data_IF_469389624679
#
_entry.id   IF_469389624679
#
_cell.length_a   1.000
_cell.length_b   1.000
_cell.length_c   1.000
_cell.angle_alpha   90.00
_cell.angle_beta   90.00
_cell.angle_gamma   90.00
#
_symmetry.space_group_name_H-M   'P 1'
#
loop_
_entity.id
_entity.type
_entity.pdbx_description
1 polymer ?
#
# COMPACT_ATOMS: atom_id res chain seq x y z
N UNK A 1 -19.51 20.43 -4.73
CA UNK A 1 -18.21 19.81 -3.62
C UNK A 1 -18.05 18.30 -4.00
N UNK A 2 -16.51 18.62 -3.87
CA UNK A 2 -16.32 16.97 -4.22
C UNK A 2 -16.06 15.78 -2.90
N UNK A 3 -16.92 14.57 -3.34
CA UNK A 3 -17.19 13.58 -2.59
C UNK A 3 -15.84 12.77 -2.12
N UNK A 4 -15.37 12.56 -0.67
CA UNK A 4 -14.48 11.72 -0.73
C UNK A 4 -14.73 10.06 0.10
N UNK A 5 -14.43 9.31 -0.89
CA UNK A 5 -14.71 7.75 -0.86
C UNK A 5 -13.46 7.23 0.37
N UNK A 6 -13.97 6.88 1.22
CA UNK A 6 -12.59 6.02 2.41
C UNK A 6 -13.46 4.49 2.62
N UNK A 7 -12.17 3.78 1.27
CA UNK A 7 -12.38 1.85 1.70
C UNK A 7 -11.22 1.74 3.16
N UNK A 8 -11.84 1.17 3.44
CA UNK A 8 -11.47 0.76 4.82
C UNK A 8 -11.71 -1.07 4.97
N UNK A 9 -10.72 -1.89 5.00
CA UNK A 9 -10.34 -3.48 4.60
C UNK A 9 -10.20 -3.76 6.24
N UNK A 10 -10.94 -4.35 6.47
CA UNK A 10 -10.35 -5.00 7.85
C UNK A 10 -10.45 -6.73 7.77
N UNK A 11 -10.10 -7.31 9.43
CA UNK A 11 -10.37 -8.61 9.37
C UNK A 11 -11.62 -9.04 9.39
N UNK A 12 -12.62 -8.34 9.35
CA UNK A 12 -14.22 -9.06 9.26
C UNK A 12 -14.73 -8.68 8.52
N UNK A 13 -14.47 -7.84 6.85
CA UNK A 13 -15.54 -7.18 6.26
C UNK A 13 -14.67 -5.94 5.65
N UNK A 14 -15.45 -4.72 4.83
CA UNK A 14 -15.07 -3.52 4.32
C UNK A 14 -15.97 -2.92 4.51
N UNK A 15 -15.57 -1.72 5.51
CA UNK A 15 -16.18 -0.61 5.67
C UNK A 15 -16.00 0.37 4.18
N UNK A 16 -17.22 1.54 4.29
CA UNK A 16 -17.03 2.31 3.38
C UNK A 16 -17.03 4.13 3.78
N UNK A 17 -16.35 4.69 4.03
CA UNK A 17 -16.53 6.18 4.85
C UNK A 17 -16.74 7.19 3.23
N UNK A 18 -17.49 7.64 4.05
CA UNK A 18 -18.35 8.94 2.89
C UNK A 18 -18.31 10.23 3.39
N UNK A 19 -17.40 11.07 2.76
CA UNK A 19 -17.57 12.76 3.28
C UNK A 19 -17.93 13.40 1.88
N UNK A 20 -18.60 14.37 1.78
CA UNK A 20 -19.38 15.41 0.99
C UNK A 20 -19.08 16.81 1.69
N UNK A 21 -18.77 17.21 2.27
CA UNK A 21 -17.97 18.24 3.14
C UNK A 21 -16.82 18.93 3.39
N UNK A 22 -16.01 18.31 2.02
CA UNK A 22 -14.71 18.44 2.44
C UNK A 22 -13.67 18.00 3.43
N UNK A 23 -14.29 16.38 3.63
CA UNK A 23 -13.66 15.65 4.36
C UNK A 23 -13.58 16.03 5.88
N UNK A 24 -14.65 17.06 6.37
CA UNK A 24 -14.82 17.06 7.85
C UNK A 24 -15.78 16.63 8.20
N UNK A 25 -16.55 15.79 8.29
CA UNK A 25 -17.78 14.91 8.35
C UNK A 25 -17.69 13.38 7.66
N UNK A 26 -18.31 12.66 8.37
CA UNK A 26 -18.25 11.31 7.75
C UNK A 26 -19.29 10.36 8.42
N UNK A 27 -19.62 9.46 7.27
CA UNK A 27 -20.67 8.64 7.44
C UNK A 27 -19.42 7.03 7.03
N UNK A 28 -19.79 6.59 8.06
CA UNK A 28 -19.62 4.89 7.83
C UNK A 28 -20.52 3.86 7.54
N UNK A 29 -20.18 3.29 6.38
CA UNK A 29 -20.75 2.11 5.89
C UNK A 29 -20.56 0.97 6.31
N UNK A 30 -21.25 -0.32 6.52
CA UNK A 30 -20.67 -1.49 6.77
C UNK A 30 -21.03 -2.47 7.75
N UNK A 31 -20.72 -3.52 8.49
CA UNK A 31 -19.45 -4.54 7.26
C UNK A 31 -20.30 -4.59 5.64
N UNK A 32 -19.71 -5.11 4.54
CA UNK A 32 -19.47 -5.30 3.71
C UNK A 32 -19.10 -6.45 3.56
N UNK A 33 -19.29 -7.62 2.83
CA UNK A 33 -18.16 -8.78 2.60
C UNK A 33 -18.46 -9.53 3.98
N UNK A 34 -19.06 -9.33 5.02
CA UNK A 34 -19.41 -9.85 6.49
C UNK A 34 -18.49 -11.10 6.54
N UNK A 35 -17.37 -11.07 7.61
CA UNK A 35 -16.69 -12.09 8.21
C UNK A 35 -15.82 -13.18 7.07
N UNK A 36 -15.40 -11.90 5.94
CA UNK A 36 -14.11 -12.02 5.15
C UNK A 36 -12.74 -10.89 5.37
N UNK A 37 -12.12 -11.40 5.31
CA UNK A 37 -10.73 -10.34 5.41
C UNK A 37 -10.06 -9.55 4.98
N UNK A 38 -10.60 -8.54 4.61
CA UNK A 38 -10.46 -7.19 3.28
C UNK A 38 -8.64 -6.78 3.38
N UNK A 39 -7.85 -7.88 2.88
CA UNK A 39 -6.46 -7.30 3.05
C UNK A 39 -5.84 -5.86 2.20
N UNK A 40 -6.26 -6.30 0.97
CA UNK A 40 -6.38 -4.69 0.24
C UNK A 40 -7.30 -4.50 -0.50
N UNK A 41 -7.33 -3.25 -0.60
CA UNK A 41 -8.38 -2.15 -1.32
C UNK A 41 -7.41 -1.49 -2.41
N UNK A 42 -7.93 -1.31 -3.52
CA UNK A 42 -7.66 -0.55 -4.34
C UNK A 42 -8.64 0.40 -4.97
N UNK A 43 -8.13 1.74 -5.87
CA UNK A 43 -9.05 2.61 -6.48
C UNK A 43 -8.49 2.79 -7.75
N UNK A 44 -8.75 2.62 -8.89
CA UNK A 44 -8.44 3.07 -10.54
C UNK A 44 -9.63 4.18 -11.06
N UNK A 45 -8.87 5.55 -10.62
CA UNK A 45 -9.48 6.81 -10.82
C UNK A 45 -9.92 6.94 -12.03
N UNK A 46 -9.71 5.56 -13.49
CA UNK A 46 -10.03 5.83 -14.85
C UNK A 46 -11.76 4.98 -14.79
N UNK A 47 -11.78 4.49 -13.55
CA UNK A 47 -12.95 3.88 -14.04
C UNK A 47 -12.81 2.26 -14.48
N UNK A 48 -13.79 1.30 -15.26
CA UNK A 48 -13.94 -0.32 -15.21
C UNK A 48 -13.75 -0.35 -16.92
N UNK A 49 -13.93 0.60 -17.28
CA UNK A 49 -13.95 0.59 -18.97
C UNK A 49 -12.36 0.73 -19.84
N UNK A 50 -12.00 -0.83 -20.40
CA UNK A 50 -11.32 0.25 -22.01
C UNK A 50 -11.10 1.60 -22.51
N UNK A 51 -11.65 2.24 -21.57
CA UNK A 51 -11.83 3.99 -22.25
C UNK A 51 -10.56 4.56 -22.82
N UNK A 52 -10.51 4.73 -24.18
CA UNK A 52 -9.30 5.12 -25.04
C UNK A 52 -9.81 7.06 -25.32
N UNK A 53 -10.69 7.26 -24.88
CA UNK A 53 -11.30 8.99 -25.55
C UNK A 53 -10.36 9.92 -24.23
N UNK A 54 -9.57 9.87 -23.65
CA UNK A 54 -8.39 10.25 -23.10
C UNK A 54 -9.02 11.55 -22.13
N UNK A 55 -9.93 10.54 -21.28
CA UNK A 55 -10.79 11.37 -20.08
C UNK A 55 -9.77 11.67 -19.18
N UNK A 56 -9.56 12.56 -18.31
CA UNK A 56 -9.05 13.09 -17.32
C UNK A 56 -9.89 12.31 -16.05
N UNK A 57 -8.62 11.60 -15.24
CA UNK A 57 -9.30 11.18 -13.89
C UNK A 57 -9.78 12.07 -12.83
N UNK A 58 -10.93 11.87 -12.65
CA UNK A 58 -11.83 12.84 -11.90
C UNK A 58 -11.78 13.91 -11.96
N UNK A 59 -12.02 14.17 -13.30
CA UNK A 59 -12.56 15.06 -14.03
C UNK A 59 -14.39 15.18 -14.97
N UNK A 60 -14.12 14.28 -15.96
CA UNK A 60 -15.51 14.56 -16.40
C UNK A 60 -16.20 13.26 -15.83
N UNK A 61 -16.73 13.15 -14.83
CA UNK A 61 -17.69 12.59 -14.42
C UNK A 61 -17.68 11.09 -14.53
N UNK A 62 -16.30 10.33 -14.40
CA UNK A 62 -15.80 9.50 -14.53
C UNK A 62 -16.64 8.91 -12.75
N UNK A 63 -16.62 7.73 -13.06
CA UNK A 63 -16.94 7.30 -11.73
C UNK A 63 -15.30 5.59 -11.64
N UNK A 64 -15.13 6.06 -10.19
CA UNK A 64 -13.74 5.11 -10.01
C UNK A 64 -14.20 3.74 -9.97
N UNK A 65 -13.15 2.93 -10.56
CA UNK A 65 -13.40 1.29 -10.31
C UNK A 65 -12.34 1.28 -8.88
N UNK A 66 -13.58 0.90 -7.84
CA UNK A 66 -12.55 0.14 -6.47
C UNK A 66 -12.49 -1.05 -6.23
N UNK A 67 -11.73 -1.99 -6.29
CA UNK A 67 -11.17 -3.08 -5.63
C UNK A 67 -11.06 -3.53 -4.02
N UNK A 68 -11.48 -4.94 -4.20
CA UNK A 68 -10.98 -5.30 -2.56
C UNK A 68 -10.93 -6.88 -3.01
N UNK A 69 -9.62 -7.45 -2.50
CA UNK A 69 -8.77 -8.45 -2.13
C UNK A 69 -9.56 -9.08 -0.80
N UNK A 70 -10.54 -10.14 -1.12
CA UNK A 70 -10.76 -10.50 0.28
C UNK A 70 -10.57 -12.06 -0.05
N UNK A 71 -10.68 -12.80 1.67
CA UNK A 71 -10.57 -13.83 2.07
C UNK A 71 -11.14 -14.36 2.81
N UNK A 72 -11.93 -15.35 2.16
CA UNK A 72 -13.61 -16.18 2.74
C UNK A 72 -13.04 -17.67 3.43
N UNK A 73 -13.21 -17.85 4.55
CA UNK A 73 -12.50 -19.44 4.85
C UNK A 73 -13.31 -20.58 3.78
N UNK A 74 -14.20 -19.86 3.52
CA UNK A 74 -15.25 -21.26 2.99
C UNK A 74 -14.88 -20.70 1.29
N UNK A 75 -14.63 -20.09 0.74
CA UNK A 75 -14.89 -19.87 -0.59
C UNK A 75 -13.13 -19.17 -1.28
N UNK A 76 -12.00 -19.11 -0.45
CA UNK A 76 -10.89 -18.31 -0.84
C UNK A 76 -10.58 -17.33 -0.82
N UNK A 77 -9.63 -17.18 -1.22
CA UNK A 77 -9.45 -16.09 -1.83
C UNK A 77 -9.67 -15.20 -3.21
N UNK A 78 -10.04 -14.47 -3.06
CA UNK A 78 -10.51 -12.97 -4.70
C UNK A 78 -10.38 -11.76 -4.82
N UNK A 79 -10.69 -11.46 -5.81
CA UNK A 79 -10.72 -9.84 -6.11
C UNK A 79 -12.22 -9.90 -6.98
N UNK A 80 -12.42 -8.43 -5.88
CA UNK A 80 -13.70 -8.16 -6.00
C UNK A 80 -13.69 -6.60 -6.50
N UNK A 81 -14.54 -6.54 -7.70
CA UNK A 81 -14.48 -4.61 -7.77
C UNK A 81 -16.17 -4.29 -7.77
N UNK A 82 -15.92 -2.52 -7.79
CA UNK A 82 -17.34 -1.92 -7.74
C UNK A 82 -16.87 -1.20 -8.66
N UNK A 83 -18.23 -0.53 -9.62
CA UNK A 83 -18.37 0.56 -10.37
C UNK A 83 -19.28 1.39 -9.76
N UNK A 84 -19.98 1.24 -8.59
CA UNK A 84 -20.88 2.21 -8.31
C UNK A 84 -20.43 3.02 -6.76
N UNK A 85 -18.99 3.12 -6.65
CA UNK A 85 -18.76 3.52 -5.53
C UNK A 85 -18.41 2.92 -4.34
N UNK A 86 -18.59 1.19 -4.51
CA UNK A 86 -19.08 0.63 -2.99
C UNK A 86 -20.24 0.50 -2.67
N UNK A 87 -21.32 0.43 -3.78
CA UNK A 87 -22.65 0.30 -3.41
C UNK A 87 -23.24 -1.26 -3.44
N UNK A 88 -22.29 -1.75 -4.70
CA UNK A 88 -22.61 -3.49 -4.97
C UNK A 88 -20.92 -3.98 -5.60
N UNK A 89 -20.83 -4.77 -5.26
CA UNK A 89 -19.89 -5.57 -5.69
C UNK A 89 -20.02 -6.66 -6.55
N UNK A 90 -19.05 -7.12 -7.54
CA UNK A 90 -19.21 -8.15 -8.45
C UNK A 90 -17.71 -8.89 -8.22
N UNK A 91 -18.08 -10.20 -8.05
CA UNK A 91 -16.85 -11.08 -7.76
C UNK A 91 -16.66 -11.11 -9.51
N UNK A 92 -15.41 -11.34 -9.16
CA UNK A 92 -14.56 -11.63 -10.52
C UNK A 92 -14.63 -13.14 -10.12
N UNK A 93 -15.02 -13.87 -11.12
CA UNK A 93 -15.23 -15.63 -11.34
C UNK A 93 -13.69 -16.03 -10.25
N UNK A 94 -14.06 -17.26 -9.92
CA UNK A 94 -13.12 -17.71 -8.82
C UNK A 94 -11.85 -18.07 -9.19
N UNK A 95 -11.69 -17.78 -10.28
CA UNK A 95 -10.51 -17.87 -11.02
C UNK A 95 -9.60 -16.69 -11.80
N UNK A 96 -10.10 -15.51 -11.30
CA UNK A 96 -9.46 -14.30 -11.87
C UNK A 96 -7.88 -14.32 -11.10
N UNK A 97 -7.37 -14.34 -9.96
CA UNK A 97 -5.91 -14.88 -9.87
C UNK A 97 -5.77 -16.33 -9.47
N UNK A 98 -5.15 -17.11 -10.26
CA UNK A 98 -5.09 -18.62 -10.28
C UNK A 98 -3.36 -18.82 -10.63
N UNK A 99 -2.99 -19.29 -9.89
CA UNK A 99 -1.52 -20.05 -9.92
C UNK A 99 -1.63 -21.13 -10.82
N UNK A 100 -0.96 -21.42 -11.91
CA UNK A 100 -0.77 -22.18 -12.86
C UNK A 100 -0.08 -23.77 -11.90
N UNK A 101 -0.83 -24.77 -12.50
CA UNK A 101 -0.99 -26.37 -11.99
C UNK A 101 0.54 -26.44 -11.20
N UNK A 102 1.44 -25.96 -12.22
CA UNK A 102 3.14 -26.13 -12.45
C UNK A 102 4.06 -25.79 -11.14
N UNK A 103 2.87 -24.53 -10.41
CA UNK A 103 3.35 -23.95 -9.33
C UNK A 103 3.16 -24.97 -8.12
N UNK A 104 2.23 -25.82 -8.54
CA UNK A 104 1.75 -26.60 -6.84
C UNK A 104 1.56 -25.63 -6.12
N UNK A 105 1.07 -24.11 -6.13
CA UNK A 105 0.39 -23.04 -5.37
C UNK A 105 -1.02 -22.59 -5.44
N UNK A 106 -1.39 -22.41 -4.18
CA UNK A 106 -2.71 -21.58 -4.15
C UNK A 106 -2.68 -20.11 -3.99
N UNK A 107 -3.40 -19.29 -4.26
CA UNK A 107 -3.69 -18.07 -3.71
C UNK A 107 -3.92 -17.97 -2.13
N UNK A 108 -3.49 -17.48 -1.16
CA UNK A 108 -3.73 -17.04 0.07
C UNK A 108 -4.11 -15.92 0.31
N UNK A 109 -3.51 -14.85 -0.45
CA UNK A 109 -3.81 -13.32 0.26
C UNK A 109 -3.88 -12.75 -1.13
N UNK A 110 -4.54 -11.92 -1.62
CA UNK A 110 -3.78 -10.28 -2.07
C UNK A 110 -3.29 -9.39 -1.12
N UNK A 111 -2.63 -9.04 -1.52
CA UNK A 111 -1.53 -7.75 -0.47
C UNK A 111 -2.14 -6.51 -1.08
N UNK A 112 -1.75 -6.12 -2.58
CA UNK A 112 -1.93 -5.42 -3.02
C UNK A 112 -2.82 -5.40 -4.52
N UNK A 113 -3.36 -4.21 -4.54
CA UNK A 113 -4.25 -3.86 -6.16
C UNK A 113 -4.09 -2.80 -6.53
N UNK A 114 -3.55 -2.11 -7.05
CA UNK A 114 -3.02 -0.80 -7.88
C UNK A 114 -3.07 -0.96 -9.27
N UNK A 115 -3.43 0.46 -10.14
CA UNK A 115 -3.67 0.00 -11.67
C UNK A 115 -2.28 0.64 -11.97
N UNK A 116 -2.43 0.31 -13.26
CA UNK A 116 -0.81 0.44 -14.10
C UNK A 116 -1.07 1.82 -15.11
N UNK A 117 -0.31 2.42 -15.16
CA UNK A 117 -0.90 3.35 -16.78
C UNK A 117 -1.20 3.16 -17.94
N UNK A 118 -1.14 2.03 -18.34
CA UNK A 118 -2.17 1.84 -19.55
C UNK A 118 -3.72 1.56 -19.11
N UNK A 119 -4.70 1.67 -20.13
CA UNK A 119 -5.91 1.43 -19.79
C UNK A 119 -6.43 0.18 -19.24
N UNK A 120 -7.24 -0.14 -18.54
CA UNK A 120 -7.31 -1.42 -17.74
C UNK A 120 -6.58 -1.81 -17.57
N UNK A 121 -5.08 -1.83 -17.38
CA UNK A 121 -4.14 -2.73 -17.17
C UNK A 121 -4.29 -1.99 -15.11
N UNK A 122 -4.19 -3.45 -14.54
CA UNK A 122 -4.13 -3.44 -12.90
C UNK A 122 -2.98 -4.48 -12.46
N UNK A 123 -2.78 -3.88 -11.72
CA UNK A 123 -1.62 -5.08 -11.02
C UNK A 123 -2.24 -5.51 -9.70
N UNK A 124 -1.63 -7.07 -9.26
CA UNK A 124 -2.07 -7.72 -8.00
C UNK A 124 -0.75 -8.02 -7.45
N UNK A 125 -0.34 -8.03 -6.23
CA UNK A 125 1.05 -8.59 -4.88
C UNK A 125 0.08 -9.15 -4.39
N UNK A 126 0.97 -10.38 -4.37
CA UNK A 126 -0.11 -11.66 -3.87
C UNK A 126 1.14 -12.26 -3.19
N UNK A 127 0.54 -13.28 -1.75
CA UNK A 127 0.68 -14.15 -1.45
C UNK A 127 0.58 -16.01 -1.57
N UNK A 128 1.43 -17.05 -2.12
CA UNK A 128 2.90 -16.34 -1.93
C UNK A 128 3.54 -15.74 -2.96
N UNK A 129 4.45 -15.27 -2.85
CA UNK A 129 5.08 -13.85 -3.13
C UNK A 129 4.87 -14.26 -5.55
N UNK A 130 4.33 -13.15 -5.12
CA UNK A 130 4.06 -13.23 -6.95
C UNK A 130 3.65 -12.11 -7.28
N UNK A 131 3.12 -12.11 -9.12
CA UNK A 131 2.58 -10.53 -8.95
C UNK A 131 2.05 -11.17 -10.22
N UNK A 132 0.74 -10.63 -10.13
CA UNK A 132 -0.04 -10.87 -11.26
C UNK A 132 -0.55 -9.13 -12.07
N UNK A 133 -0.83 -9.29 -13.73
CA UNK A 133 -1.36 -8.20 -14.31
C UNK A 133 -2.61 -8.20 -15.21
N UNK A 134 -3.25 -7.59 -15.04
CA UNK A 134 -4.81 -7.83 -16.05
C UNK A 134 -4.25 -6.63 -16.70
N UNK A 135 -5.46 -6.76 -18.10
CA UNK A 135 -5.34 -5.99 -19.09
C UNK A 135 -6.86 -5.41 -19.73
N UNK A 136 -7.32 -5.79 -18.51
CA UNK A 136 -9.08 -6.14 -18.79
C UNK A 136 -9.54 -5.34 -17.87
N UNK A 137 -9.21 -4.25 -16.75
CA UNK A 137 -9.43 -3.35 -16.09
C UNK A 137 -9.63 -4.63 -14.45
N UNK A 138 -8.93 -5.23 -14.47
CA UNK A 138 -8.93 -6.03 -12.90
C UNK A 138 -9.98 -7.15 -13.23
N UNK A 139 -10.53 -7.70 -14.74
CA UNK A 139 -11.65 -8.76 -14.78
C UNK A 139 -10.99 -10.35 -14.60
N UNK A 140 -9.67 -10.41 -15.63
CA UNK A 140 -8.87 -11.74 -15.38
C UNK A 140 -7.57 -11.18 -15.11
N UNK A 141 -6.66 -12.18 -14.36
CA UNK A 141 -5.27 -11.48 -14.46
C UNK A 141 -4.12 -12.86 -14.72
N UNK A 142 -3.38 -12.89 -15.26
CA UNK A 142 -1.89 -13.24 -15.93
C UNK A 142 -0.97 -13.09 -14.68
N UNK A 143 -0.07 -14.47 -14.56
CA UNK A 143 0.71 -14.36 -13.41
C UNK A 143 1.93 -13.75 -14.08
N UNK A 144 3.03 -13.29 -13.47
CA UNK A 144 4.18 -13.01 -14.30
C UNK A 144 5.02 -14.51 -13.79
N UNK A 145 5.50 -14.52 -15.09
CA UNK A 145 6.58 -16.15 -14.95
C UNK A 145 7.79 -15.95 -14.73
N UNK A 146 8.40 -14.82 -15.11
CA UNK A 146 9.59 -14.36 -14.94
C UNK A 146 10.29 -13.67 -13.18
N UNK A 147 9.30 -13.48 -12.92
CA UNK A 147 9.30 -13.59 -11.21
C UNK A 147 8.97 -14.52 -10.60
N UNK A 148 8.12 -15.43 -10.70
CA UNK A 148 8.00 -16.69 -10.46
C UNK A 148 9.23 -17.69 -10.65
N UNK A 149 9.57 -17.56 -11.54
CA UNK A 149 10.73 -18.31 -11.67
C UNK A 149 12.11 -18.18 -11.58
N UNK A 150 11.78 -16.70 -10.80
CA UNK A 150 13.56 -15.68 -10.40
C UNK A 150 14.42 -16.73 -9.87
N UNK A 151 15.82 -16.79 -10.12
CA UNK A 151 16.77 -17.61 -9.63
C UNK A 151 16.72 -17.97 -7.94
N UNK A 152 16.68 -15.85 -7.47
CA UNK A 152 16.26 -16.10 -6.02
C UNK A 152 15.64 -16.65 -5.04
N UNK A 153 14.60 -16.72 -5.65
CA UNK A 153 13.09 -17.33 -4.86
C UNK A 153 12.91 -18.35 -4.23
N UNK A 154 14.08 -19.39 -4.50
CA UNK A 154 14.26 -20.36 -3.31
C UNK A 154 14.98 -19.81 -2.12
N UNK A 155 15.58 -19.02 -1.79
CA UNK A 155 15.95 -17.60 -1.07
C UNK A 155 15.18 -17.22 0.12
N UNK A 156 14.07 -16.71 -0.81
CA UNK A 156 13.03 -15.74 -0.38
C UNK A 156 12.24 -16.39 0.87
N UNK A 157 12.03 -16.19 2.05
CA UNK A 157 11.62 -16.64 3.23
C UNK A 157 10.52 -15.95 3.68
N UNK A 158 9.71 -16.42 4.20
CA UNK A 158 8.60 -15.93 4.78
C UNK A 158 8.73 -15.40 6.73
N UNK A 159 8.68 -13.89 6.17
CA UNK A 159 8.70 -12.86 7.62
C UNK A 159 7.45 -13.51 8.74
N UNK A 160 7.42 -12.96 9.52
CA UNK A 160 6.40 -12.83 10.63
C UNK A 160 4.67 -12.90 9.91
N UNK A 161 5.18 -12.05 8.71
CA UNK A 161 3.74 -11.61 8.04
C UNK A 161 3.40 -12.78 6.60
N UNK A 162 3.94 -13.72 6.41
CA UNK A 162 3.74 -14.51 5.35
C UNK A 162 4.91 -14.18 4.29
N UNK A 163 4.75 -14.51 3.48
CA UNK A 163 6.06 -14.48 2.12
C UNK A 163 5.34 -13.85 0.85
N UNK A 164 5.02 -12.37 0.68
CA UNK A 164 4.31 -11.76 -0.21
C UNK A 164 5.15 -10.80 -0.99
N UNK A 165 4.65 -10.49 -1.93
CA UNK A 165 4.63 -9.39 -2.48
C UNK A 165 3.54 -7.62 -2.44
N UNK A 166 3.89 -7.34 -1.50
CA UNK A 166 3.26 -6.54 -0.49
C UNK A 166 2.96 -5.19 -1.37
N UNK A 167 3.87 -4.62 -2.16
CA UNK A 167 4.33 -3.55 -2.81
C UNK A 167 4.37 -3.51 -4.41
N UNK A 168 3.82 -2.86 -5.02
CA UNK A 168 3.75 -2.77 -6.64
C UNK A 168 3.50 -1.22 -7.15
N UNK A 169 4.74 -0.83 -7.83
CA UNK A 169 4.92 0.42 -8.10
C UNK A 169 5.56 0.56 -9.77
N UNK A 170 4.21 0.46 -10.43
CA UNK A 170 4.26 0.56 -11.82
C UNK A 170 4.90 2.29 -11.79
N UNK A 171 5.48 2.20 -13.01
CA UNK A 171 6.48 3.86 -13.56
C UNK A 171 5.02 4.40 -13.63
N UNK A 172 5.59 6.00 -13.91
CA UNK A 172 4.10 6.79 -14.06
C UNK A 172 4.37 7.23 -15.24
N UNK A 173 4.98 6.79 -16.33
CA UNK A 173 5.93 7.61 -17.67
C UNK A 173 6.13 5.92 -18.73
N UNK A 174 6.62 5.13 -17.76
CA UNK A 174 6.82 3.97 -18.76
C UNK A 174 6.49 2.65 -18.64
N UNK A 175 5.27 2.18 -19.20
CA UNK A 175 4.70 0.60 -19.02
C UNK A 175 5.51 -0.35 -18.81
N UNK A 176 6.47 -0.35 -19.17
CA UNK A 176 7.42 -1.36 -19.25
C UNK A 176 8.23 -1.17 -18.24
N UNK A 177 8.49 -0.41 -16.94
CA UNK A 177 8.96 -0.20 -15.87
C UNK A 177 8.15 -0.04 -14.69
N UNK A 178 8.32 -1.03 -13.68
CA UNK A 178 7.57 -1.54 -12.38
C UNK A 178 8.58 -1.54 -11.30
N UNK A 179 8.70 -1.54 -10.11
CA UNK A 179 9.11 -1.65 -9.38
C UNK A 179 8.65 -2.68 -7.93
N UNK A 180 8.78 -3.78 -7.01
CA UNK A 180 8.24 -4.24 -6.65
C UNK A 180 9.07 -4.08 -5.13
N UNK A 181 8.40 -4.72 -3.85
CA UNK A 181 8.68 -4.94 -2.84
C UNK A 181 7.88 -6.38 -1.82
N UNK A 182 9.13 -7.03 -1.35
CA UNK A 182 8.51 -8.10 -0.66
C UNK A 182 8.88 -8.46 0.55
N UNK A 183 8.55 -9.05 1.54
CA UNK A 183 9.21 -9.28 3.07
C UNK A 183 9.87 -10.32 2.57
N UNK A 184 11.37 -10.04 3.12
CA UNK A 184 12.38 -11.03 2.92
C UNK A 184 12.82 -11.79 1.79
N UNK A 185 12.71 -10.54 0.73
CA UNK A 185 12.85 -10.96 -0.86
C UNK A 185 13.88 -9.40 -1.24
N UNK A 186 13.13 -8.55 -0.02
CA UNK A 186 13.67 -7.36 -0.66
C UNK A 186 13.11 -6.33 -2.24
N UNK A 187 13.57 -5.82 -2.34
CA UNK A 187 12.93 -5.06 -3.88
C UNK A 187 13.20 -5.32 -5.64
N UNK A 188 12.58 -5.52 -6.09
CA UNK A 188 13.14 -6.22 -7.39
C UNK A 188 12.65 -4.78 -8.41
N UNK A 189 13.28 -4.51 -9.68
CA UNK A 189 12.76 -3.86 -10.62
C UNK A 189 12.97 -4.73 -12.06
N UNK A 190 11.96 -4.67 -12.77
CA UNK A 190 11.06 -4.63 -14.20
C UNK A 190 11.76 -3.17 -15.02
N UNK A 191 12.52 -3.24 -16.47
CA UNK A 191 12.64 -2.46 -16.85
C UNK A 191 12.09 -2.89 -18.45
N UNK A 192 11.64 -3.87 -19.00
CA UNK A 192 10.91 -5.11 -19.87
C UNK A 192 9.89 -4.94 -19.57
N UNK A 193 8.80 -4.40 -18.98
CA UNK A 193 7.43 -5.45 -19.05
C UNK A 193 7.37 -6.15 -18.07
N UNK A 194 8.55 -6.77 -17.36
CA UNK A 194 8.04 -7.89 -16.38
C UNK A 194 8.96 -9.36 -16.97
N UNK A 195 9.41 -8.88 -18.46
CA UNK A 195 10.25 -9.90 -18.85
C UNK A 195 11.41 -10.51 -18.18
N UNK A 196 12.35 -9.54 -16.89
CA UNK A 196 13.59 -9.80 -16.79
C UNK A 196 12.83 -8.94 -15.52
N UNK A 197 13.29 -9.43 -14.20
CA UNK A 197 12.95 -8.57 -12.41
C UNK A 197 14.74 -8.41 -12.24
N UNK A 198 15.26 -7.26 -11.79
CA UNK A 198 16.62 -7.59 -10.69
C UNK A 198 16.49 -6.86 -9.81
N UNK A 199 17.23 -7.33 -8.51
CA UNK A 199 17.06 -6.63 -7.21
C UNK A 199 17.29 -5.35 -7.41
N UNK A 200 16.80 -4.33 -6.51
CA UNK A 200 17.25 -3.13 -6.53
C UNK A 200 17.48 -2.66 -4.38
N UNK A 201 17.94 -3.44 -3.95
CA UNK A 201 17.69 -3.37 -2.34
C UNK A 201 19.72 -2.86 -1.86
N UNK A 202 20.34 -2.53 -2.65
CA UNK A 202 21.91 -1.93 -2.35
C UNK A 202 21.56 -0.91 -1.27
N UNK A 203 22.00 -0.92 -0.25
CA UNK A 203 22.17 0.00 0.90
C UNK A 203 21.11 -0.07 1.81
N UNK A 204 20.21 -0.81 1.70
CA UNK A 204 19.21 -1.35 2.67
C UNK A 204 19.79 -2.46 3.88
N UNK A 205 19.38 -2.22 5.14
CA UNK A 205 20.35 -3.24 6.02
C UNK A 205 19.30 -4.66 6.53
N UNK A 206 19.64 -5.09 6.27
CA UNK A 206 19.18 -6.47 6.80
C UNK A 206 19.25 -7.32 8.13
N UNK A 207 19.06 -6.62 9.48
CA UNK A 207 19.37 -6.41 10.66
C UNK A 207 19.43 -8.36 11.04
N UNK A 208 18.40 -8.37 10.67
CA UNK A 208 18.57 -10.53 11.15
C UNK A 208 19.59 -11.22 10.76
N UNK A 209 20.64 -10.37 9.46
CA UNK A 209 21.87 -10.95 9.24
C UNK A 209 22.88 -10.53 9.89
N UNK A 210 23.95 -11.76 10.20
CA UNK A 210 25.18 -11.72 10.64
C UNK A 210 26.01 -10.45 10.50
N UNK A 211 26.94 -9.71 11.72
CA UNK A 211 27.38 -8.63 11.36
C UNK A 211 28.47 -9.30 10.61
N UNK A 212 28.56 -7.36 9.38
CA UNK A 212 29.68 -8.30 8.25
C UNK A 212 28.97 -8.59 7.04
N UNK A 213 27.59 -9.13 7.04
CA UNK A 213 26.16 -9.02 5.95
C UNK A 213 25.37 -8.22 6.02
N UNK A 214 25.45 -7.38 6.54
CA UNK A 214 23.96 -6.20 6.83
C UNK A 214 23.65 -5.83 5.68
N UNK A 215 24.30 -5.54 4.41
CA UNK A 215 24.02 -5.08 3.85
C UNK A 215 23.95 -5.99 2.23
N UNK A 216 23.45 -7.07 2.28
CA UNK A 216 23.13 -7.93 0.97
C UNK A 216 22.56 -7.33 -0.01
N UNK A 217 22.17 -8.03 -1.24
CA UNK A 217 21.91 -7.52 -2.52
C UNK A 217 20.86 -7.59 -2.55
N UNK A 218 20.34 -8.92 -1.82
CA UNK A 218 18.41 -8.81 -1.63
C UNK A 218 18.26 -9.44 -0.21
N UNK A 219 17.65 -10.03 -0.06
CA UNK A 219 16.23 -10.49 1.13
C UNK A 219 16.61 -10.07 2.38
N UNK A 220 16.49 -8.37 2.12
CA UNK A 220 15.80 -7.51 2.82
C UNK A 220 14.42 -7.42 3.54
N UNK A 221 14.19 -7.37 4.99
CA UNK A 221 12.60 -7.60 5.14
C UNK A 221 11.99 -6.01 4.83
N UNK A 222 11.37 -5.82 3.75
CA UNK A 222 11.00 -4.02 3.28
C UNK A 222 9.51 -4.64 3.42
N UNK A 223 9.11 -3.65 4.40
CA UNK A 223 7.49 -3.31 4.46
C UNK A 223 6.71 -2.39 3.37
N UNK A 224 7.14 -1.43 3.12
CA UNK A 224 6.68 -0.58 2.62
C UNK A 224 7.75 0.40 1.35
N UNK A 225 7.48 0.75 -0.04
CA UNK A 225 7.87 1.67 -0.88
C UNK A 225 6.92 2.56 -1.07
N UNK A 226 7.45 3.24 -1.02
CA UNK A 226 6.67 4.76 -1.69
C UNK A 226 7.33 5.17 -2.59
N UNK A 227 6.69 5.87 -4.02
CA UNK A 227 7.32 6.85 -4.87
C UNK A 227 7.19 8.52 -4.69
N UNK A 228 7.82 9.39 -5.06
CA UNK A 228 7.77 10.79 -4.51
C UNK A 228 6.91 10.82 -6.09
N UNK A 229 5.93 12.23 -5.86
CA UNK A 229 5.18 12.41 -7.10
C UNK A 229 5.41 13.47 -7.93
N UNK A 230 6.75 14.09 -8.38
CA UNK A 230 7.46 14.43 -9.04
C UNK A 230 8.62 14.07 -9.77
N UNK A 231 9.31 13.19 -8.98
CA UNK A 231 10.30 12.38 -9.30
C UNK A 231 10.29 11.11 -9.11
N UNK A 232 10.10 10.45 -10.32
CA UNK A 232 9.62 8.99 -10.31
C UNK A 232 10.66 7.90 -9.68
N UNK A 233 12.41 8.50 -10.01
CA UNK A 233 13.40 7.58 -9.47
C UNK A 233 13.70 8.11 -8.05
N UNK A 234 13.29 9.18 -7.76
CA UNK A 234 13.03 9.36 -6.25
C UNK A 234 12.15 8.18 -4.78
N UNK A 235 12.81 7.41 -4.36
CA UNK A 235 11.64 6.73 -3.86
C UNK A 235 11.90 6.50 -2.67
N UNK A 236 11.18 6.21 -1.00
CA UNK A 236 11.24 6.16 -0.03
C UNK A 236 10.94 4.70 0.12
N UNK A 237 12.00 4.08 1.11
CA UNK A 237 11.18 2.34 1.85
C UNK A 237 11.58 2.76 3.43
N UNK A 238 9.87 1.67 4.24
CA UNK A 238 10.14 1.68 5.53
C UNK A 238 10.95 -0.36 5.33
N UNK A 239 11.46 -0.30 5.66
CA UNK A 239 11.79 -1.69 5.94
C UNK A 239 12.24 -1.95 7.65
N UNK A 240 12.44 -3.68 7.98
CA UNK A 240 12.29 -3.68 9.06
C UNK A 240 13.62 -2.86 10.04
N UNK A 241 14.58 -2.56 9.41
CA UNK A 241 15.61 -1.82 10.69
C UNK A 241 15.66 -0.49 10.18
N UNK A 242 14.60 0.19 9.44
CA UNK A 242 14.77 1.67 9.52
C UNK A 242 14.24 1.83 7.68
N UNK A 243 14.12 3.57 7.88
CA UNK A 243 13.86 4.41 7.27
C UNK A 243 14.99 4.59 5.87
N UNK A 244 14.42 4.48 4.02
CA UNK A 244 15.57 4.36 3.35
C UNK A 244 14.90 5.61 2.52
N UNK A 245 16.25 6.05 1.69
CA UNK A 245 15.62 6.74 0.27
C UNK A 245 16.93 6.52 -0.92
N UNK A 246 15.97 6.17 -1.85
CA UNK A 246 16.69 6.45 -2.97
C UNK A 246 16.40 7.99 -3.95
N UNK A 247 17.61 7.99 -5.09
CA UNK A 247 17.27 8.97 -5.72
C UNK A 247 17.53 8.30 -7.16
N UNK A 248 18.09 7.28 -7.67
CA UNK A 248 18.01 6.45 -8.54
C UNK A 248 16.96 5.30 -9.02
N UNK A 249 16.04 5.22 -8.86
CA UNK A 249 15.18 4.17 -8.71
C UNK A 249 15.39 2.61 -8.20
N UNK A 250 16.28 3.25 -7.21
CA UNK A 250 16.26 1.74 -6.16
C UNK A 250 17.75 1.03 -6.28
N UNK A 251 18.92 1.57 -7.40
CA UNK A 251 19.83 0.94 -7.44
C UNK A 251 20.81 1.01 -6.28
N UNK A 252 20.69 2.59 -5.92
CA UNK A 252 21.03 2.41 -3.74
C UNK A 252 20.46 3.26 -3.08
N UNK A 253 20.45 2.58 -2.15
CA UNK A 253 19.80 3.46 -0.79
C UNK A 253 20.37 4.04 0.44
N UNK A 254 20.17 4.94 0.81
CA UNK A 254 20.41 5.61 1.58
C UNK A 254 19.72 5.65 3.05
N UNK A 255 20.27 5.46 4.24
CA UNK A 255 19.32 5.59 5.92
C UNK A 255 19.01 7.12 5.33
N UNK A 256 17.79 7.51 6.03
CA UNK A 256 17.27 8.78 6.49
C UNK A 256 16.61 8.43 7.65
N UNK A 257 17.30 7.44 8.58
CA UNK A 257 16.16 8.01 10.01
C UNK A 257 16.68 8.69 10.67
N UNK A 258 17.82 9.37 11.24
CA UNK A 258 18.49 10.17 11.85
C UNK A 258 16.96 11.02 12.46
N UNK A 259 16.86 11.35 13.24
CA UNK A 259 16.14 12.70 13.77
C UNK A 259 14.33 11.64 14.25
N UNK A 260 14.48 10.44 13.67
CA UNK A 260 13.03 9.75 14.53
C UNK A 260 13.31 9.15 15.85
N UNK A 261 12.19 8.91 16.49
CA UNK A 261 12.36 8.41 17.90
C UNK A 261 12.52 6.94 17.47
N UNK A 262 11.98 5.96 16.97
CA UNK A 262 12.34 4.60 16.18
C UNK A 262 12.44 4.32 15.35
N UNK A 263 13.25 3.19 14.37
CA UNK A 263 13.26 2.92 13.04
C UNK A 263 12.43 1.45 12.24
N UNK A 264 11.75 0.93 13.35
CA UNK A 264 10.89 0.13 12.91
C UNK A 264 9.69 0.67 12.57
N UNK A 265 8.68 0.22 11.21
CA UNK A 265 7.42 0.93 11.07
C UNK A 265 6.93 0.03 10.05
N UNK A 266 5.72 0.53 9.38
CA UNK A 266 5.04 -0.57 8.27
C UNK A 266 4.57 0.37 7.62
N UNK A 267 3.70 1.37 7.20
CA UNK A 267 3.82 2.02 6.14
C UNK A 267 4.91 3.28 5.71
N UNK A 268 5.14 3.74 4.44
CA UNK A 268 5.57 4.83 4.14
C UNK A 268 4.64 5.75 3.40
N UNK A 269 4.70 6.66 3.05
CA UNK A 269 3.59 7.91 2.25
C UNK A 269 4.51 8.78 1.85
N UNK A 270 4.07 9.56 0.43
CA UNK A 270 4.51 10.52 -0.17
C UNK A 270 3.12 11.17 0.08
N UNK A 271 3.38 12.74 -0.21
CA UNK A 271 2.53 13.70 -0.58
C UNK A 271 2.59 13.84 -1.89
N UNK A 272 1.23 13.57 -2.49
CA UNK A 272 1.72 13.84 -3.95
C UNK A 272 1.47 15.49 -4.72
N UNK A 273 0.85 16.47 -3.66
CA UNK A 273 0.96 17.46 -4.02
C UNK A 273 2.35 18.54 -3.28
N UNK A 274 3.06 17.75 -2.65
CA UNK A 274 4.60 18.65 -1.92
C UNK A 274 5.70 17.35 -2.37
N UNK A 275 6.32 17.40 -3.51
CA UNK A 275 7.52 17.12 -3.94
C UNK A 275 8.39 17.04 -2.52
N UNK A 276 9.08 15.69 -1.87
CA UNK A 276 10.23 15.44 -1.30
C UNK A 276 9.36 15.47 0.08
N UNK A 277 8.33 15.57 0.53
CA UNK A 277 7.13 15.21 1.48
C UNK A 277 7.15 13.81 1.94
N UNK A 278 7.45 13.17 2.70
CA UNK A 278 7.44 11.66 3.08
C UNK A 278 7.34 11.72 4.38
N UNK A 279 6.01 10.35 4.82
CA UNK A 279 5.46 10.68 5.97
C UNK A 279 5.62 9.35 6.69
N UNK A 280 5.90 8.86 7.75
CA UNK A 280 5.87 7.71 8.48
C UNK A 280 5.97 7.43 10.25
N UNK A 281 5.70 5.77 10.14
CA UNK A 281 4.43 5.61 11.62
C UNK A 281 5.92 4.91 12.19
N UNK A 282 6.80 5.44 12.60
CA UNK A 282 7.56 4.89 13.83
C UNK A 282 7.41 3.80 15.13
N UNK A 283 7.57 2.55 15.26
CA UNK A 283 6.94 1.29 16.18
C UNK A 283 8.46 1.44 17.20
N UNK A 284 8.28 1.19 18.84
CA UNK A 284 9.37 0.56 19.71
C UNK A 284 10.05 -0.25 19.15
N UNK A 285 9.61 -1.36 18.83
CA UNK A 285 10.62 -2.76 17.91
C UNK A 285 9.68 -3.67 17.06
N UNK A 286 10.06 -4.51 16.72
CA UNK A 286 8.97 -5.88 16.18
C UNK A 286 8.22 -6.63 16.73
N UNK A 287 8.39 -6.16 18.13
CA UNK A 287 7.57 -7.76 18.91
C UNK A 287 7.19 -6.93 19.55
N UNK A 288 7.03 -5.48 19.68
CA UNK A 288 6.27 -4.48 20.70
C UNK A 288 5.37 -4.15 19.91
N UNK A 289 5.34 -3.66 18.39
CA UNK A 289 4.61 -2.85 17.51
C UNK A 289 3.92 -1.83 17.89
N UNK A 290 4.30 -1.09 19.10
CA UNK A 290 3.47 0.24 19.24
C UNK A 290 4.32 1.26 19.25
N UNK A 291 3.43 2.69 19.13
CA UNK A 291 4.23 4.05 19.04
C UNK A 291 4.84 3.78 20.53
N UNK A 292 6.10 4.95 20.16
CA UNK A 292 6.93 5.44 21.34
C UNK A 292 6.44 5.94 22.41
N UNK A 293 6.59 5.90 23.66
CA UNK A 293 5.89 6.60 24.50
C UNK A 293 4.25 5.92 24.69
N UNK A 294 3.92 5.49 23.91
CA UNK A 294 2.49 5.05 23.86
C UNK A 294 1.59 6.30 23.32
N UNK A 295 2.33 6.85 22.63
CA UNK A 295 1.60 8.32 21.96
C UNK A 295 1.86 7.91 20.73
N UNK A 296 0.64 8.51 19.66
CA UNK A 296 0.20 8.39 18.42
C UNK A 296 1.03 9.94 17.66
N UNK A 297 1.89 9.42 16.80
CA UNK A 297 2.60 10.73 15.76
C UNK A 297 2.72 9.58 14.86
N UNK A 298 2.10 10.64 13.56
CA UNK A 298 2.59 10.66 12.03
C UNK A 298 4.07 11.59 12.59
N UNK A 299 5.55 10.90 11.72
CA UNK A 299 6.24 11.81 11.45
C UNK A 299 6.34 12.25 9.88
N UNK A 300 6.70 13.25 9.94
CA UNK A 300 6.64 14.25 8.60
C UNK A 300 8.10 14.70 8.02
N UNK A 301 8.92 14.30 6.94
CA UNK A 301 10.01 15.01 6.09
C UNK A 301 9.61 16.27 5.16
N UNK A 302 10.01 17.30 5.60
CA UNK A 302 9.33 18.25 4.36
C UNK A 302 10.28 18.33 3.25
N UNK A 303 11.45 17.25 2.89
CA UNK A 303 12.66 17.51 2.66
C UNK A 303 13.60 15.93 2.12
N UNK A 304 12.76 15.56 2.18
CA UNK A 304 13.10 13.90 1.57
C UNK A 304 13.80 13.05 2.60
N UNK A 305 13.63 13.66 3.75
CA UNK A 305 13.94 12.58 4.88
C UNK A 305 15.41 13.42 5.47
N UNK A 306 15.63 14.70 5.08
CA UNK A 306 16.93 14.97 5.75
C UNK A 306 16.78 15.50 7.49
N UNK A 307 15.05 15.97 7.40
CA UNK A 307 14.82 16.67 8.88
C UNK A 307 13.52 15.87 9.20
N UNK A 308 12.96 15.90 10.55
CA UNK A 308 11.85 15.25 10.90
C UNK A 308 10.50 15.90 11.56
N UNK A 309 9.63 16.30 11.80
CA UNK A 309 9.01 16.61 12.91
C UNK A 309 7.38 15.84 13.23
N UNK A 310 7.10 15.78 14.41
CA UNK A 310 6.17 15.47 14.70
C UNK A 310 4.75 15.76 14.44
N UNK A 311 3.86 14.76 13.90
CA UNK A 311 2.54 15.72 13.78
C UNK A 311 1.22 14.84 15.12
N UNK A 312 1.14 15.62 15.94
CA UNK A 312 0.29 15.16 17.21
C UNK A 312 -1.36 15.81 16.96
N UNK A 313 -1.39 16.88 16.81
CA UNK A 313 -2.82 17.20 16.92
C UNK A 313 -3.99 16.53 16.73
N UNK A 314 -4.58 15.95 17.67
CA UNK A 314 -5.92 15.00 17.87
C UNK A 314 -5.45 13.37 17.24
N UNK A 315 -4.29 13.43 17.70
CA UNK A 315 -3.93 12.06 17.95
C UNK A 315 -3.84 11.77 19.42
N UNK A 316 -3.88 10.49 20.02
CA UNK A 316 -3.90 10.02 21.14
C UNK A 316 -2.64 9.98 21.62
N UNK A 317 -2.18 10.97 22.82
CA UNK A 317 -0.56 11.05 23.19
C UNK A 317 -0.29 10.36 24.71
N UNK A 318 -1.23 9.83 24.98
CA UNK A 318 -0.79 8.23 25.90
C UNK A 318 -2.06 7.22 25.60
N UNK A 319 -1.61 5.40 26.52
CA UNK A 319 -2.22 4.67 26.14
C UNK A 319 -2.67 3.98 24.82
N UNK A 320 -2.05 4.08 24.10
CA UNK A 320 -1.88 4.02 22.28
C UNK A 320 -1.00 2.98 22.05
N UNK A 321 -1.44 1.78 22.19
CA UNK A 321 -0.69 0.25 22.53
C UNK A 321 -0.85 -0.53 20.98
N UNK A 322 -0.75 0.25 19.82
CA UNK A 322 -1.53 0.13 18.57
C UNK A 322 -0.86 0.29 16.91
N UNK A 323 -0.85 -0.60 16.30
CA UNK A 323 -0.13 -0.19 15.13
C UNK A 323 -0.76 -0.20 14.08
N UNK A 324 0.05 1.12 12.53
CA UNK A 324 -0.96 1.28 11.64
C UNK A 324 -0.18 0.27 10.49
N UNK A 325 -0.78 -0.45 9.69
CA UNK A 325 0.06 -2.09 9.17
C UNK A 325 0.41 -1.48 7.62
N UNK A 326 0.79 -1.60 6.97
CA UNK A 326 1.45 -2.02 5.45
C UNK A 326 0.76 -0.47 4.84
N UNK A 327 -0.71 -0.96 4.68
CA UNK A 327 -1.95 -0.42 3.79
C UNK A 327 -2.39 -0.15 4.15
N UNK A 328 -2.79 -0.28 5.54
CA UNK A 328 -3.73 0.55 6.57
C UNK A 328 -3.08 1.96 6.54
N UNK A 329 -2.71 2.77 5.88
CA UNK A 329 -2.37 4.27 5.51
C UNK A 329 -2.49 4.58 3.86
N UNK A 330 -3.03 5.75 3.69
CA UNK A 330 -3.07 6.52 2.55
C UNK A 330 -3.12 8.04 2.49
N UNK A 331 -2.66 8.94 1.52
CA UNK A 331 -2.90 10.17 0.62
C UNK A 331 -3.80 10.20 -0.19
N UNK A 332 -4.76 11.09 0.08
CA UNK A 332 -5.79 11.66 -1.58
C UNK A 332 -4.85 13.04 -1.91
N UNK A 333 -5.54 12.92 -3.23
CA UNK A 333 -5.11 14.23 -3.98
C UNK A 333 -5.68 15.45 -3.64
N UNK A 334 -6.31 15.79 -2.33
CA UNK A 334 -7.46 17.08 -2.35
C UNK A 334 -6.32 17.97 -1.98
N UNK A 335 -6.58 19.24 -1.96
CA UNK A 335 -5.74 20.48 -1.41
C UNK A 335 -6.67 21.28 -0.46
N UNK A 336 -6.08 20.87 0.69
CA UNK A 336 -4.57 20.42 1.12
C UNK A 336 -4.87 18.86 1.19
N UNK A 337 -3.86 18.34 0.88
CA UNK A 337 -3.73 16.51 0.76
C UNK A 337 -4.53 15.75 2.00
N UNK A 338 -4.76 15.23 2.10
CA UNK A 338 -5.67 14.20 3.06
C UNK A 338 -5.10 12.91 3.20
N UNK A 339 -4.87 12.88 4.89
CA UNK A 339 -4.03 11.62 5.30
C UNK A 339 -5.16 11.16 5.88
N UNK A 340 -5.27 9.48 5.82
CA UNK A 340 -6.18 8.60 6.17
C UNK A 340 -4.81 7.69 7.04
N UNK A 341 -5.39 6.98 8.47
CA UNK A 341 -4.79 5.75 8.45
C UNK A 341 -5.70 5.00 9.55
N UNK A 342 -5.49 3.65 9.27
CA UNK A 342 -6.20 2.94 10.37
C UNK A 342 -5.21 1.84 11.38
N UNK A 343 -5.91 1.78 12.33
CA UNK A 343 -5.13 0.77 13.81
C UNK A 343 -5.26 -0.47 13.63
N UNK A 344 -4.76 -1.01 14.11
CA UNK A 344 -4.93 -2.51 14.78
C UNK A 344 -6.05 -2.37 15.34
N UNK A 345 -6.03 -1.72 16.52
CA UNK A 345 -7.31 -1.82 17.58
C UNK A 345 -8.61 -1.08 16.64
N UNK A 346 -8.85 -0.85 15.99
CA UNK A 346 -10.15 -0.56 14.54
C UNK A 346 -10.42 0.81 15.01
N UNK A 347 -9.70 1.66 15.03
CA UNK A 347 -9.63 3.41 14.96
C UNK A 347 -9.63 3.73 13.81
N UNK A 348 -9.73 4.54 13.11
CA UNK A 348 -9.38 5.21 11.48
C UNK A 348 -9.59 6.72 12.35
N UNK A 349 -8.47 7.70 11.89
CA UNK A 349 -8.24 8.63 12.01
C UNK A 349 -7.52 9.62 9.79
N UNK A 350 -8.25 10.72 10.40
CA UNK A 350 -8.06 11.15 8.73
C UNK A 350 -7.65 12.53 9.01
N UNK A 351 -7.12 13.08 8.16
CA UNK A 351 -6.47 14.76 8.46
C UNK A 351 -6.83 15.46 7.20
N UNK A 352 -7.38 16.84 6.96
CA UNK A 352 -7.62 17.41 5.86
C UNK A 352 -7.14 18.39 5.31
N UNK A 353 -5.57 18.50 6.10
CA UNK A 353 -4.98 19.70 6.34
C UNK A 353 -3.70 19.43 6.13
N UNK A 354 -3.47 18.15 5.22
CA UNK A 354 -1.68 17.77 5.64
C UNK A 354 -1.04 17.24 6.60
N UNK A 355 -2.21 17.07 7.51
CA UNK A 355 -1.22 16.45 8.98
C UNK A 355 -1.36 17.73 10.03
N UNK A 356 -1.88 19.08 9.84
CA UNK A 356 -1.53 19.55 10.93
C UNK A 356 -2.30 19.26 11.95
N UNK A 357 -3.95 18.91 11.63
CA UNK A 357 -4.78 17.77 12.45
C UNK A 357 -4.89 16.73 12.03
N UNK A 358 -5.64 15.53 12.97
CA UNK A 358 -6.12 14.42 12.74
C UNK A 358 -7.30 14.46 13.32
N UNK A 359 -8.56 14.11 12.44
CA UNK A 359 -9.96 13.36 13.60
C UNK A 359 -10.14 11.99 13.53
N UNK A 360 -10.40 11.43 14.48
CA UNK A 360 -11.35 10.00 14.64
C UNK A 360 -12.58 9.98 13.80
N UNK A 361 -12.24 9.23 12.85
CA UNK A 361 -13.00 8.46 11.36
C UNK A 361 -14.59 7.55 12.23
N UNK A 362 -13.75 6.81 12.86
CA UNK A 362 -14.47 5.70 12.78
C UNK A 362 -13.61 4.98 13.77
N UNK A 363 -14.32 4.07 15.24
CA UNK A 363 -13.70 3.69 16.38
C UNK A 363 -14.35 2.28 16.09
N UNK A 364 -14.17 1.28 16.98
CA UNK A 364 -14.15 -0.29 17.28
C UNK A 364 -14.67 -1.11 15.91
N UNK A 365 -13.84 -0.58 15.27
CA UNK A 365 -14.02 -1.73 14.06
C UNK A 365 -13.30 -2.92 13.82
N UNK A 366 -13.24 -4.11 13.13
CA UNK A 366 -12.10 -5.22 13.58
C UNK A 366 -10.75 -4.44 13.03
N UNK A 367 -9.37 -5.48 13.18
CA UNK A 367 -7.98 -4.94 12.59
C UNK A 367 -8.00 -4.32 11.42
N UNK A 368 -7.92 -3.17 11.46
CA UNK A 368 -7.64 -2.19 10.07
C UNK A 368 -6.24 -2.90 9.01
N UNK A 369 -6.79 -3.20 8.33
CA UNK A 369 -5.49 -3.85 7.65
C UNK A 369 -5.19 -3.03 6.16
N UNK A 370 -6.10 -2.37 5.32
CA UNK A 370 -5.88 -1.76 4.46
C UNK A 370 -7.11 -0.31 4.41
N UNK A 371 -6.43 1.05 3.90
CA UNK A 371 -6.93 2.10 3.62
C UNK A 371 -6.44 2.49 2.34
N UNK A 372 -7.95 3.33 1.30
CA UNK A 372 -7.54 4.10 0.06
C UNK A 372 -8.92 5.02 0.36
N UNK A 373 -7.85 6.24 -0.01
CA UNK A 373 -9.48 7.55 -0.37
C UNK A 373 -9.19 7.25 -1.92
N UNK A 374 -10.61 7.97 -2.33
CA UNK A 374 -11.15 7.99 -3.65
C UNK A 374 -11.62 9.48 -3.83
N UNK A 375 -11.00 10.47 -4.17
CA UNK A 375 -11.80 11.63 -4.41
C UNK A 375 -12.46 11.88 -5.58
N UNK A 376 -13.68 12.35 -5.49
CA UNK A 376 -14.52 12.37 -6.83
C UNK A 376 -14.74 14.42 -7.06
N UNK A 377 -14.48 14.40 -8.53
CA UNK A 377 -14.58 15.52 -8.71
C UNK A 377 -15.72 16.53 -8.81
#
# INVERSE_FOLDING_TARGET
MAETVLLIGTRKGLWIGRSADDRKSWSIEGPQLPMEEVAAVGVDPRGGGNRTDGAQPGHDGVTPRLFAGSTNFAYGTRVLHSDDLGHSWQGVPEDAIRFPERTGNSLNRVWQITPGIQPGEVWAGVEPSAVFRSTDGGVTFTMNDALWDHPHRETWEPGFGGQAVHTVLPHPDDPEDALIAMSTGGCYRTTDGGRSWAPRSTGIRADFNPEGKKYPEFGQCVHKVARDAADPDLLFAQNHGGVFRTKDGGAHWDSIEPGLPATFGFPVLTDPRKPGTVLVFPLVADVERFPPDGAMKVWRSPDSGDTWEPLTAGLPQDGMYSAVMRDAACVDAGDPTGIYFGTRSGTVYASRDGGDSFTEVAANLPDVLSVRAATLG
#
